data_IF_619969930467
#
_entry.id   IF_619969930467
#
_cell.length_a   1.000
_cell.length_b   1.000
_cell.length_c   1.000
_cell.angle_alpha   90.00
_cell.angle_beta   90.00
_cell.angle_gamma   90.00
#
_symmetry.space_group_name_H-M   'P 1'
#
loop_
_entity.id
_entity.type
_entity.pdbx_description
1 polymer ?
#
# COMPACT_ATOMS: atom_id res chain seq x y z
N UNK A 1 -17.40 34.08 -41.52
CA UNK A 1 -17.32 33.96 -40.17
C UNK A 1 -17.43 32.75 -39.14
N UNK A 2 -16.11 32.12 -38.32
CA UNK A 2 -16.20 31.04 -37.07
C UNK A 2 -16.52 29.97 -37.69
N UNK A 3 -16.01 29.17 -38.31
CA UNK A 3 -15.72 27.69 -38.37
C UNK A 3 -14.33 26.85 -37.64
N UNK A 4 -13.40 28.15 -36.92
CA UNK A 4 -12.18 27.94 -36.43
C UNK A 4 -12.17 27.48 -34.76
N UNK A 5 -12.90 27.45 -33.94
CA UNK A 5 -13.08 27.44 -32.50
C UNK A 5 -13.19 26.10 -32.14
N UNK A 6 -13.95 24.74 -32.88
CA UNK A 6 -14.22 24.01 -32.56
C UNK A 6 -13.42 23.13 -32.98
N UNK A 7 -12.52 22.80 -33.77
CA UNK A 7 -11.24 22.21 -34.08
C UNK A 7 -9.75 22.46 -33.20
N UNK A 8 -10.25 23.81 -33.10
CA UNK A 8 -8.63 24.35 -32.24
C UNK A 8 -9.38 23.68 -30.78
N UNK A 9 -10.36 23.87 -30.24
CA UNK A 9 -10.58 23.38 -28.95
C UNK A 9 -10.08 21.89 -28.58
N UNK A 10 -10.90 21.24 -29.45
CA UNK A 10 -10.26 19.16 -29.66
C UNK A 10 -8.62 19.13 -30.04
N UNK A 11 -8.41 19.82 -30.17
CA UNK A 11 -6.77 19.96 -30.34
C UNK A 11 -6.11 20.37 -29.03
N UNK A 12 -6.66 21.74 -28.18
CA UNK A 12 -5.96 21.75 -27.69
C UNK A 12 -6.60 20.93 -26.08
N UNK A 13 -7.91 20.17 -25.99
CA UNK A 13 -8.03 19.48 -24.98
C UNK A 13 -7.32 18.04 -25.53
N UNK A 14 -7.35 17.46 -27.09
CA UNK A 14 -6.21 15.99 -27.40
C UNK A 14 -4.98 16.58 -26.90
N UNK A 15 -4.27 17.80 -26.62
CA UNK A 15 -2.71 17.64 -26.31
C UNK A 15 -2.55 17.74 -24.63
N UNK A 16 -3.57 18.52 -23.85
CA UNK A 16 -3.64 18.82 -22.61
C UNK A 16 -3.78 17.60 -21.82
N UNK A 17 -5.11 16.43 -22.38
CA UNK A 17 -5.18 15.02 -22.32
C UNK A 17 -3.94 13.94 -22.77
N UNK A 18 -3.50 14.51 -24.04
CA UNK A 18 -2.44 13.71 -24.23
C UNK A 18 -0.66 14.38 -24.20
N UNK A 19 -0.91 15.23 -22.92
CA UNK A 19 0.73 15.14 -21.61
C UNK A 19 0.06 13.75 -21.14
N UNK A 20 0.73 12.47 -21.58
CA UNK A 20 0.72 10.97 -21.24
C UNK A 20 0.27 10.89 -20.07
N UNK A 21 -0.44 10.47 -19.32
CA UNK A 21 -0.37 9.32 -18.03
C UNK A 21 1.17 9.06 -18.00
N UNK A 22 2.01 9.56 -17.10
CA UNK A 22 3.09 9.29 -16.85
C UNK A 22 3.34 8.38 -16.07
N UNK A 23 4.04 7.02 -16.20
CA UNK A 23 4.81 6.08 -15.63
C UNK A 23 5.28 7.10 -14.34
N UNK A 24 4.64 6.59 -12.96
CA UNK A 24 5.20 7.27 -11.67
C UNK A 24 5.74 5.79 -11.03
N UNK A 25 6.52 6.29 -10.13
CA UNK A 25 7.31 5.57 -8.85
C UNK A 25 6.36 6.18 -7.50
N UNK A 26 5.83 5.09 -6.89
CA UNK A 26 5.18 5.09 -5.61
C UNK A 26 6.32 4.51 -4.63
N UNK A 27 7.19 5.54 -3.43
CA UNK A 27 8.08 4.48 -2.85
C UNK A 27 7.11 4.39 -1.31
N UNK A 28 7.27 3.49 -0.70
CA UNK A 28 5.99 3.31 0.55
C UNK A 28 7.24 3.03 2.18
N UNK A 29 7.58 3.64 2.30
CA UNK A 29 8.54 3.52 3.63
C UNK A 29 7.82 2.93 4.98
N UNK A 30 7.76 1.95 5.23
CA UNK A 30 7.04 1.53 6.30
C UNK A 30 8.40 1.40 7.61
N UNK A 31 7.13 2.17 8.60
CA UNK A 31 8.02 2.56 9.87
C UNK A 31 7.67 1.44 10.63
N UNK A 32 6.54 1.16 11.16
CA UNK A 32 6.29 0.17 12.46
C UNK A 32 4.75 -0.39 12.59
N UNK A 33 4.22 -1.88 12.86
CA UNK A 33 3.12 -2.08 13.27
C UNK A 33 2.84 -2.71 14.20
N UNK A 34 1.60 -2.10 14.59
CA UNK A 34 1.09 -2.46 15.96
C UNK A 34 -0.05 -3.44 15.67
N UNK A 35 -0.37 -4.70 16.50
CA UNK A 35 -1.66 -5.65 16.65
C UNK A 35 -1.64 -6.34 17.72
N UNK A 36 -2.22 -5.71 18.67
CA UNK A 36 -2.14 -5.89 20.37
C UNK A 36 -3.28 -7.27 20.28
N UNK A 37 -3.86 -7.70 19.13
CA UNK A 37 -4.94 -8.84 19.50
C UNK A 37 -3.94 -9.94 19.20
N UNK A 38 -4.46 -11.19 20.04
CA UNK A 38 -4.15 -12.43 19.80
C UNK A 38 -5.32 -13.12 18.71
N UNK A 39 -6.25 -12.37 18.05
CA UNK A 39 -7.13 -12.98 17.67
C UNK A 39 -6.93 -12.37 16.16
N UNK A 40 -7.61 -13.45 15.36
CA UNK A 40 -7.57 -12.94 13.88
C UNK A 40 -9.08 -11.77 13.89
N UNK A 41 -8.96 -11.40 12.84
CA UNK A 41 -10.36 -10.49 12.09
C UNK A 41 -12.36 -11.09 12.52
N UNK A 42 -11.84 -12.09 12.48
CA UNK A 42 -13.24 -12.99 12.55
C UNK A 42 -12.96 -13.63 14.04
N UNK A 43 -11.81 -13.17 15.21
CA UNK A 43 -12.58 -13.51 16.37
C UNK A 43 -11.43 -14.98 16.64
N UNK A 44 -11.15 -15.44 15.83
CA UNK A 44 -10.56 -16.82 15.76
C UNK A 44 -9.06 -16.44 16.62
N UNK A 45 -8.66 -17.28 17.21
CA UNK A 45 -7.02 -17.49 17.65
C UNK A 45 -6.33 -17.68 16.61
N UNK A 46 -4.82 -16.24 16.79
CA UNK A 46 -4.19 -17.01 15.86
C UNK A 46 -2.81 -18.28 15.73
N UNK A 47 -3.19 -19.34 17.04
CA UNK A 47 -2.83 -20.15 17.58
C UNK A 47 -3.43 -21.26 18.28
N UNK A 48 -3.11 -22.61 18.44
CA UNK A 48 -3.47 -23.81 18.97
C UNK A 48 -3.40 -23.69 20.43
N UNK A 49 -2.28 -22.69 20.63
CA UNK A 49 -2.02 -23.07 22.49
C UNK A 49 -2.58 -22.93 23.15
N UNK A 50 -2.52 -23.20 24.30
CA UNK A 50 -3.77 -22.79 25.69
C UNK A 50 -3.29 -21.39 26.24
N UNK A 51 -2.19 -20.75 26.07
CA UNK A 51 -1.81 -19.61 26.41
C UNK A 51 -1.84 -18.20 25.64
N UNK A 52 -2.47 -18.66 24.06
CA UNK A 52 -2.22 -17.72 22.94
C UNK A 52 -1.35 -17.24 23.09
N UNK A 53 -0.48 -17.30 21.48
CA UNK A 53 0.76 -16.40 21.80
C UNK A 53 -0.42 -15.49 20.72
N UNK A 54 1.02 -13.97 20.21
CA UNK A 54 0.27 -12.77 19.40
C UNK A 54 0.48 -13.79 17.81
N UNK A 55 -0.23 -12.96 16.95
CA UNK A 55 -0.32 -13.59 15.24
C UNK A 55 1.33 -13.21 14.63
N UNK A 56 1.37 -14.31 14.24
CA UNK A 56 2.71 -14.01 13.15
C UNK A 56 2.24 -13.40 12.14
N UNK A 57 2.52 -12.21 11.58
CA UNK A 57 1.95 -10.95 10.65
C UNK A 57 2.62 -11.48 9.02
N UNK A 58 1.67 -11.83 8.56
CA UNK A 58 1.85 -11.59 6.93
C UNK A 58 1.50 -10.77 6.00
N UNK A 59 2.44 -9.36 5.40
CA UNK A 59 2.21 -8.65 4.67
C UNK A 59 1.69 -8.52 3.29
N UNK A 60 0.57 -8.12 3.01
CA UNK A 60 0.39 -8.25 1.37
C UNK A 60 0.11 -6.53 0.82
N UNK A 61 1.05 -6.49 0.52
CA UNK A 61 0.56 -4.58 0.41
C UNK A 61 0.55 -4.58 -0.96
N UNK A 62 0.18 -3.79 -2.09
CA UNK A 62 -0.13 -3.48 -3.43
C UNK A 62 -1.01 -1.86 -3.81
N UNK A 63 -0.65 -1.95 -5.12
CA UNK A 63 -1.21 -0.78 -5.34
C UNK A 63 -2.67 -1.03 -6.53
N UNK A 64 -3.84 -0.37 -6.63
CA UNK A 64 -4.70 -0.68 -7.31
C UNK A 64 -5.26 0.43 -8.26
N UNK A 65 -6.08 0.57 -8.53
CA UNK A 65 -7.28 2.14 -9.03
C UNK A 65 -8.65 1.60 -8.51
N UNK A 66 -9.19 2.74 -7.86
CA UNK A 66 -10.38 2.49 -7.09
C UNK A 66 -11.50 1.75 -7.52
N UNK A 67 -11.60 1.92 -8.80
CA UNK A 67 -12.86 1.63 -9.40
C UNK A 67 -12.35 -0.61 -9.83
N UNK A 68 -10.49 -0.92 -10.30
CA UNK A 68 -10.89 -2.24 -10.75
C UNK A 68 -10.62 -3.00 -9.28
N UNK A 69 -10.13 -2.71 -8.20
CA UNK A 69 -9.20 -3.34 -7.44
C UNK A 69 -8.87 -4.36 -7.26
N UNK A 70 -7.78 -4.61 -8.33
CA UNK A 70 -7.15 -5.66 -8.78
C UNK A 70 -5.80 -5.20 -8.89
N UNK A 71 -4.83 -5.60 -7.50
CA UNK A 71 -3.65 -5.61 -7.38
C UNK A 71 -2.81 -5.48 -8.70
N UNK A 72 -2.34 -4.05 -9.35
CA UNK A 72 -1.34 -3.81 -10.56
C UNK A 72 0.19 -4.47 -9.85
N UNK A 73 0.76 -3.87 -8.91
CA UNK A 73 2.03 -4.44 -8.37
C UNK A 73 1.59 -4.63 -6.92
N UNK A 74 2.35 -6.03 -6.09
CA UNK A 74 2.40 -6.49 -4.77
C UNK A 74 3.41 -6.74 -4.37
N UNK A 75 3.49 -6.49 -3.10
CA UNK A 75 4.74 -7.46 -2.36
C UNK A 75 3.83 -8.32 -1.50
N UNK A 76 4.34 -9.36 -0.99
CA UNK A 76 4.40 -9.90 -0.32
C UNK A 76 5.28 -10.56 0.79
N UNK A 77 5.42 -10.37 2.18
CA UNK A 77 6.63 -10.83 3.08
C UNK A 77 5.63 -11.02 4.28
N UNK A 78 6.57 -11.45 4.96
CA UNK A 78 6.44 -11.29 6.89
C UNK A 78 6.03 -13.46 7.13
N UNK A 79 5.52 -12.69 8.30
CA UNK A 79 4.91 -14.54 9.00
C UNK A 79 6.14 -15.28 9.42
N UNK A 80 7.22 -15.47 8.43
CA UNK A 80 8.39 -16.40 9.43
C UNK A 80 9.31 -15.47 10.31
N UNK A 81 10.20 -16.31 10.99
CA UNK A 81 11.43 -15.78 11.15
C UNK A 81 11.50 -15.00 12.50
N UNK A 82 12.11 -14.31 13.29
CA UNK A 82 12.04 -13.87 14.30
C UNK A 82 11.63 -12.39 14.65
N UNK A 83 11.66 -11.71 13.36
CA UNK A 83 11.20 -10.77 13.10
C UNK A 83 9.55 -10.17 12.85
N UNK A 84 9.47 -11.51 12.94
CA UNK A 84 7.76 -11.64 12.69
C UNK A 84 6.33 -12.41 12.88
N UNK A 85 7.35 -13.57 13.53
CA UNK A 85 6.95 -14.62 14.59
C UNK A 85 6.06 -14.24 15.68
N UNK A 86 4.97 -14.23 16.56
CA UNK A 86 4.48 -13.92 17.47
C UNK A 86 4.57 -12.61 17.67
N UNK A 87 4.31 -11.37 16.92
CA UNK A 87 4.72 -10.22 17.17
C UNK A 87 3.54 -9.54 17.52
N UNK A 88 3.55 -8.72 18.58
CA UNK A 88 2.50 -7.71 18.67
C UNK A 88 2.92 -6.12 18.08
N UNK A 89 4.18 -5.88 17.90
CA UNK A 89 5.02 -4.86 17.52
C UNK A 89 6.07 -5.27 16.43
N UNK A 90 5.95 -4.44 15.69
CA UNK A 90 7.34 -5.02 14.56
C UNK A 90 7.61 -3.37 14.37
N UNK A 91 9.05 -3.04 14.03
CA UNK A 91 9.69 -1.86 13.69
C UNK A 91 10.55 -2.45 12.39
N UNK A 92 10.32 -1.54 11.39
CA UNK A 92 10.49 -2.19 10.09
C UNK A 92 12.32 -1.37 9.87
N UNK A 93 12.86 -2.14 9.28
CA UNK A 93 14.63 -1.72 9.01
C UNK A 93 14.46 -1.82 7.40
N UNK A 94 15.80 -2.11 7.01
CA UNK A 94 16.18 -1.79 5.35
C UNK A 94 15.83 -2.69 4.83
N UNK A 95 15.85 -3.54 5.46
CA UNK A 95 15.38 -5.31 4.89
C UNK A 95 14.36 -5.88 5.06
N UNK A 96 13.79 -6.57 4.99
CA UNK A 96 12.05 -6.91 5.26
C UNK A 96 11.93 -8.56 4.62
N UNK A 97 12.77 -8.94 4.22
CA UNK A 97 12.59 -10.28 3.32
C UNK A 97 13.73 -10.53 2.56
N UNK A 98 14.32 -11.79 2.17
CA UNK A 98 15.47 -12.56 1.76
C UNK A 98 15.69 -11.12 0.01
N UNK A 99 14.60 -11.00 -0.44
CA UNK A 99 14.39 -10.17 -1.50
C UNK A 99 13.87 -8.86 -1.65
N UNK A 100 13.36 -8.43 -0.71
CA UNK A 100 12.22 -7.43 -0.21
C UNK A 100 12.91 -6.48 0.43
N UNK A 101 13.38 -5.16 -0.03
CA UNK A 101 13.92 -3.94 1.09
C UNK A 101 12.95 -3.06 1.44
N UNK A 102 13.07 -2.03 2.16
CA UNK A 102 12.09 -0.95 2.60
C UNK A 102 13.03 0.60 2.57
N UNK A 103 12.48 1.32 1.87
CA UNK A 103 11.01 1.50 0.78
C UNK A 103 10.72 0.16 -0.02
N UNK A 104 9.45 0.21 -0.04
CA UNK A 104 9.09 -0.49 -1.06
C UNK A 104 8.53 -0.08 -2.32
N UNK A 105 8.94 -0.15 -3.63
CA UNK A 105 8.80 0.60 -4.93
C UNK A 105 7.54 0.00 -6.03
N UNK A 106 6.56 0.81 -6.26
CA UNK A 106 6.18 -0.09 -6.72
C UNK A 106 5.94 1.43 -8.37
N UNK A 107 5.70 0.69 -8.86
CA UNK A 107 5.82 1.02 -11.08
C UNK A 107 4.34 1.36 -11.20
N UNK A 108 3.66 2.62 -11.26
CA UNK A 108 2.41 2.68 -11.98
C UNK A 108 2.51 3.19 -13.43
N UNK A 109 2.11 2.76 -14.48
CA UNK A 109 2.49 2.96 -15.58
C UNK A 109 1.00 3.65 -16.14
N UNK A 110 0.36 4.20 -15.53
CA UNK A 110 -0.43 4.84 -15.77
C UNK A 110 -0.81 5.62 -14.41
N UNK A 111 -0.44 6.73 -14.29
CA UNK A 111 -1.01 8.27 -13.23
C UNK A 111 -2.65 8.37 -13.26
N UNK A 112 -3.35 8.25 -12.16
CA UNK A 112 -4.38 8.52 -11.82
C UNK A 112 -4.78 9.19 -10.33
N UNK A 113 -5.52 10.32 -9.97
CA UNK A 113 -5.53 10.55 -8.30
C UNK A 113 -6.60 9.29 -7.88
N UNK A 114 -7.05 8.52 -8.93
CA UNK A 114 -8.00 7.35 -8.10
C UNK A 114 -7.10 5.86 -7.69
N UNK A 115 -5.87 6.10 -7.82
CA UNK A 115 -4.61 5.41 -7.53
C UNK A 115 -4.30 4.95 -5.94
N UNK A 116 -5.04 3.83 -5.35
CA UNK A 116 -5.38 3.40 -4.15
C UNK A 116 -3.94 2.63 -3.54
N UNK A 117 -3.39 2.55 -2.40
CA UNK A 117 -2.37 2.09 -1.70
C UNK A 117 -3.22 0.80 -0.54
N UNK A 118 -3.08 -0.12 -1.42
CA UNK A 118 -3.80 -1.50 -0.22
C UNK A 118 -2.81 -2.16 0.94
N UNK A 119 -3.48 -2.54 1.92
CA UNK A 119 -2.33 -3.19 3.00
C UNK A 119 -3.85 -3.95 3.53
N UNK A 120 -3.17 -5.43 3.14
CA UNK A 120 -3.86 -6.34 3.69
C UNK A 120 -2.51 -7.50 4.82
N UNK A 121 -2.54 -7.33 6.20
CA UNK A 121 -1.91 -8.30 6.99
C UNK A 121 -3.11 -9.78 7.08
N UNK A 122 -2.22 -10.40 7.55
CA UNK A 122 -2.82 -12.21 7.36
C UNK A 122 -1.93 -12.77 8.70
N UNK A 123 -2.46 -13.84 9.51
CA UNK A 123 -1.68 -14.51 10.30
C UNK A 123 -1.12 -15.63 9.69
N UNK A 124 -0.02 -15.92 9.71
CA UNK A 124 0.81 -17.14 9.18
C UNK A 124 0.71 -18.18 9.71
N UNK A 125 -0.80 -18.65 9.84
CA UNK A 125 -1.08 -20.00 10.01
C UNK A 125 -0.86 -21.82 9.20
N UNK A 126 -0.89 -22.08 10.38
CA UNK A 126 -0.12 -23.47 9.88
C UNK A 126 -1.12 -24.48 8.91
N UNK A 127 -1.94 -23.69 8.58
CA UNK A 127 -2.84 -24.51 7.81
C UNK A 127 -3.82 -23.75 6.35
N UNK A 128 -4.18 -22.90 6.70
CA UNK A 128 -4.74 -21.54 5.86
C UNK A 128 -4.01 -20.04 6.41
N UNK A 129 -4.03 -18.96 5.17
CA UNK A 129 -3.72 -17.52 6.13
C UNK A 129 -4.92 -17.22 6.64
N UNK A 130 -5.56 -16.14 7.56
CA UNK A 130 -6.12 -15.87 7.94
C UNK A 130 -5.99 -14.23 8.42
N UNK A 131 -7.15 -13.57 8.38
CA UNK A 131 -7.11 -12.38 8.37
C UNK A 131 -6.81 -11.59 9.51
N UNK A 132 -6.20 -10.45 9.56
CA UNK A 132 -5.72 -9.20 10.80
C UNK A 132 -6.62 -8.13 10.80
N UNK A 133 -6.48 -7.67 9.75
CA UNK A 133 -6.96 -6.56 9.14
C UNK A 133 -6.47 -5.72 7.82
N UNK A 134 -7.48 -4.90 7.38
CA UNK A 134 -7.22 -4.14 6.08
C UNK A 134 -7.77 -2.74 6.29
N UNK A 135 -6.56 -2.28 5.35
CA UNK A 135 -7.11 -0.89 5.12
C UNK A 135 -6.49 -0.24 3.94
N UNK A 136 -6.91 0.59 3.32
CA UNK A 136 -6.62 1.53 1.92
C UNK A 136 -6.42 2.88 2.41
N UNK A 137 -5.97 3.26 1.00
CA UNK A 137 -5.14 5.11 1.48
C UNK A 137 -5.52 5.22 0.07
N UNK A 138 -6.50 6.07 -0.28
CA UNK A 138 -6.32 7.16 -1.78
C UNK A 138 -5.09 7.64 -1.79
N UNK A 139 -4.77 7.68 -2.45
CA UNK A 139 -3.76 8.96 -3.15
C UNK A 139 -3.88 10.10 -3.64
N UNK A 140 -5.20 10.50 -3.45
CA UNK A 140 -5.41 11.53 -4.02
C UNK A 140 -4.75 13.56 -3.79
N UNK A 141 -4.08 13.28 -2.67
CA UNK A 141 -2.85 14.54 -2.12
C UNK A 141 -2.45 15.20 -3.12
N UNK A 142 -1.92 14.35 -4.64
CA UNK A 142 -1.17 14.56 -5.42
C UNK A 142 -1.94 14.42 -6.90
N UNK A 143 -1.96 16.01 -7.29
CA UNK A 143 -2.63 16.14 -8.80
C UNK A 143 -1.92 15.75 -9.45
N UNK A 144 -0.83 16.06 -9.47
CA UNK A 144 0.30 16.20 -10.50
C UNK A 144 1.40 15.71 -10.08
N UNK A 145 1.93 14.67 -10.43
CA UNK A 145 3.25 14.25 -9.45
C UNK A 145 4.75 14.68 -10.16
N UNK A 146 5.41 15.45 -9.16
CA UNK A 146 6.59 15.85 -9.98
C UNK A 146 7.78 15.00 -10.23
N UNK A 147 9.29 15.90 -10.46
CA UNK A 147 9.99 14.96 -10.37
C UNK A 147 10.97 14.69 -9.18
N UNK A 148 12.16 13.84 -9.40
CA UNK A 148 12.20 12.63 -7.88
C UNK A 148 12.92 13.93 -6.92
N UNK A 149 13.07 15.44 -7.20
CA UNK A 149 14.13 16.17 -6.45
C UNK A 149 13.13 16.89 -5.53
N UNK A 150 11.34 17.07 -5.91
CA UNK A 150 11.00 17.77 -5.13
C UNK A 150 9.89 17.49 -4.46
N UNK A 151 9.55 16.22 -4.45
CA UNK A 151 8.44 15.25 -4.01
C UNK A 151 8.68 15.05 -2.40
N UNK A 152 7.80 15.66 -1.57
CA UNK A 152 7.92 14.87 -0.18
C UNK A 152 7.46 13.71 0.68
N UNK A 153 7.73 13.28 1.44
CA UNK A 153 7.28 12.23 2.06
C UNK A 153 6.09 12.97 2.39
N UNK A 154 4.81 11.71 2.88
CA UNK A 154 3.56 12.26 3.48
C UNK A 154 3.52 10.76 4.47
N UNK A 155 3.55 11.33 5.41
CA UNK A 155 3.23 10.13 6.30
C UNK A 155 1.60 9.38 6.33
N UNK A 156 1.08 8.33 6.44
CA UNK A 156 -0.17 7.62 6.24
C UNK A 156 -0.20 6.77 7.03
N UNK A 157 -1.16 6.38 7.71
CA UNK A 157 -1.91 5.63 8.69
C UNK A 157 -3.11 4.98 8.37
N UNK A 158 -2.46 3.54 8.09
CA UNK A 158 -3.37 2.26 7.83
C UNK A 158 -3.77 1.85 9.21
N UNK A 159 -5.27 1.95 9.17
CA UNK A 159 -6.30 1.14 11.05
C UNK A 159 -6.88 0.49 10.05
N UNK A 160 -6.95 -0.53 10.62
CA UNK A 160 -8.48 -1.56 10.54
C UNK A 160 -9.81 -1.45 11.86
N UNK A 161 -10.71 -0.91 11.79
CA UNK A 161 -11.88 -0.49 12.44
C UNK A 161 -11.86 -1.97 13.35
N UNK A 162 -12.29 -3.01 12.46
CA UNK A 162 -12.29 -4.31 12.52
C UNK A 162 -11.51 -5.11 13.23
N UNK A 163 -10.15 -4.35 13.88
CA UNK A 163 -9.48 -5.38 14.04
C UNK A 163 -8.05 -4.15 14.59
N UNK A 164 -7.81 -3.71 15.88
CA UNK A 164 -6.78 -2.71 16.70
C UNK A 164 -5.68 -2.79 15.53
N UNK A 165 -5.20 -3.23 14.40
CA UNK A 165 -4.60 -3.05 13.33
C UNK A 165 -3.66 -1.70 13.24
N UNK A 166 -2.40 -1.45 13.29
CA UNK A 166 -1.62 -0.03 12.95
C UNK A 166 -0.61 -0.19 12.31
N UNK A 167 -0.88 0.04 10.68
CA UNK A 167 0.66 0.31 10.21
C UNK A 167 0.59 1.63 9.59
N UNK A 168 2.08 2.28 10.28
CA UNK A 168 2.73 3.66 9.85
C UNK A 168 3.66 3.33 9.03
N UNK A 169 2.97 4.02 7.80
CA UNK A 169 4.60 4.23 7.18
C UNK A 169 4.35 6.00 6.53
N UNK A 170 5.66 5.95 5.57
CA UNK A 170 5.23 7.29 4.85
C UNK A 170 5.81 6.71 3.19
N UNK A 171 4.79 7.91 2.50
CA UNK A 171 4.86 7.66 1.50
C UNK A 171 5.45 8.54 0.43
N UNK A 172 6.17 8.69 -1.28
CA UNK A 172 6.50 9.43 -1.92
C UNK A 172 6.06 9.07 -3.19
N UNK A 173 5.41 9.69 -3.98
CA UNK A 173 5.13 9.76 -5.51
C UNK A 173 5.66 10.52 -6.19
N UNK A 174 6.63 10.21 -7.48
CA UNK A 174 7.43 11.36 -8.29
C UNK A 174 7.27 9.96 -10.01
N UNK A 175 7.06 11.34 -10.98
CA UNK A 175 7.65 10.75 -12.10
C UNK A 175 9.30 10.16 -12.32
N UNK A 176 9.82 9.28 -13.03
CA UNK A 176 10.99 9.00 -13.61
C UNK A 176 11.47 9.39 -14.57
#
# INVERSE_FOLDING_TARGET
MIRLSTSVLFIILGIIYSLKANEVTILVLLKSFNYPSKQTADGSWCDDNTEHDYCSPYFVICTTKQYTRRCLSKYEFGGKGPEYENKENITFTGQLDENITNPLQFTMPEWSNDTVLHVAVFNKDLNAPSLLGRSDILIDWIETPGTNESEKWQEVYFTADESEMALDAYVKVFTS
#
